data_IF_558920463666
#
_entry.id   IF_558920463666
#
_cell.length_a   1.000
_cell.length_b   1.000
_cell.length_c   1.000
_cell.angle_alpha   90.00
_cell.angle_beta   90.00
_cell.angle_gamma   90.00
#
_symmetry.space_group_name_H-M   'P 1'
#
loop_
_entity.id
_entity.type
_entity.pdbx_description
1 polymer ?
#
# COMPACT_ATOMS: atom_id res chain seq x y z
N UNK A 1 -10.77 -17.88 4.84
CA UNK A 1 -10.44 -17.15 5.53
C UNK A 1 -9.35 -16.84 6.37
N UNK A 2 -8.60 -15.93 5.61
CA UNK A 2 -7.10 -15.25 6.22
C UNK A 2 -7.88 -13.56 6.58
N UNK A 3 -7.62 -13.69 8.01
CA UNK A 3 -8.18 -12.73 8.51
C UNK A 3 -6.73 -11.93 8.59
N UNK A 4 -6.61 -11.24 7.47
CA UNK A 4 -5.82 -9.57 7.58
C UNK A 4 -6.44 -8.69 8.46
N UNK A 5 -7.02 -9.00 9.88
CA UNK A 5 -7.34 -8.81 11.09
C UNK A 5 -6.87 -7.75 11.63
N UNK A 6 -7.13 -6.33 11.61
CA UNK A 6 -6.76 -5.76 12.45
C UNK A 6 -5.56 -5.36 13.86
N UNK A 7 -4.74 -4.77 12.73
CA UNK A 7 -3.99 -3.81 13.29
C UNK A 7 -4.82 -2.45 12.95
N UNK A 8 -5.04 -1.64 13.61
CA UNK A 8 -6.17 -0.43 13.87
C UNK A 8 -5.48 0.21 12.60
N UNK A 9 -4.46 0.80 12.06
CA UNK A 9 -3.56 1.72 11.13
C UNK A 9 -3.06 1.41 10.15
N UNK A 10 -2.68 0.14 9.56
CA UNK A 10 -1.59 0.52 8.25
C UNK A 10 -2.47 -0.68 7.30
N UNK A 11 -2.73 0.05 6.27
CA UNK A 11 -2.96 -0.52 4.95
C UNK A 11 -1.46 -1.03 4.20
N UNK A 12 -1.52 -1.91 3.33
CA UNK A 12 -0.38 -2.96 2.44
C UNK A 12 0.27 -1.72 1.96
N UNK A 13 -0.78 -0.60 1.47
CA UNK A 13 0.07 -0.11 0.48
C UNK A 13 1.55 0.58 1.37
N UNK A 14 0.86 1.49 3.04
CA UNK A 14 1.52 1.77 3.66
C UNK A 14 3.13 1.05 4.24
N UNK A 15 3.38 -0.06 3.92
CA UNK A 15 3.96 -1.33 4.28
C UNK A 15 5.28 -0.46 3.49
N UNK A 16 5.42 0.13 2.34
CA UNK A 16 6.03 0.54 1.58
C UNK A 16 6.70 2.19 2.41
N UNK A 17 8.02 1.80 2.21
CA UNK A 17 8.69 2.70 2.91
C UNK A 17 8.42 4.48 2.14
N UNK A 18 7.73 5.50 2.27
CA UNK A 18 8.02 6.59 2.08
C UNK A 18 9.32 7.23 0.86
N UNK A 19 10.24 6.86 1.20
CA UNK A 19 11.72 7.08 0.85
C UNK A 19 11.67 6.14 -0.76
N UNK A 20 11.12 4.75 -0.96
CA UNK A 20 11.09 4.22 -1.64
C UNK A 20 10.12 4.92 -2.87
N UNK A 21 9.37 5.95 -2.99
CA UNK A 21 8.25 6.68 -3.36
C UNK A 21 8.82 7.69 -3.71
N UNK A 22 9.95 8.20 -3.26
CA UNK A 22 10.43 9.51 -3.44
C UNK A 22 9.91 10.31 -2.39
N UNK A 23 9.03 10.54 -1.39
CA UNK A 23 7.99 11.00 -0.64
C UNK A 23 8.66 10.82 0.42
N UNK A 24 8.32 12.06 1.38
CA UNK A 24 9.30 12.29 2.67
C UNK A 24 8.43 11.41 3.72
N UNK A 25 6.83 11.31 3.47
CA UNK A 25 5.62 10.75 4.05
C UNK A 25 4.63 9.91 3.32
N UNK A 26 3.82 9.15 3.77
CA UNK A 26 2.44 8.99 3.09
C UNK A 26 1.31 10.05 3.91
N UNK A 27 0.82 10.25 2.33
CA UNK A 27 0.01 11.37 2.22
C UNK A 27 -1.41 10.78 3.86
N UNK A 28 -1.41 12.31 4.37
CA UNK A 28 -2.92 11.95 5.04
C UNK A 28 -4.25 12.24 4.37
N UNK A 29 -4.88 11.03 4.64
CA UNK A 29 -6.52 10.76 4.19
C UNK A 29 -7.46 11.11 5.14
N UNK A 30 -8.30 11.68 4.98
CA UNK A 30 -9.07 12.86 6.04
C UNK A 30 -9.89 10.92 6.54
N UNK A 31 -10.32 11.33 7.55
CA UNK A 31 -11.69 10.63 7.67
C UNK A 31 -12.85 10.90 7.32
N UNK A 32 -13.04 9.20 6.88
CA UNK A 32 -14.93 9.53 5.75
C UNK A 32 -14.55 9.31 4.97
N UNK A 33 -13.26 9.42 4.28
CA UNK A 33 -12.98 8.71 3.10
C UNK A 33 -12.32 7.76 2.55
N UNK A 34 -12.43 6.93 1.69
CA UNK A 34 -11.65 5.81 1.18
C UNK A 34 -10.20 6.40 1.01
N UNK A 35 -9.40 5.22 1.74
CA UNK A 35 -8.15 5.68 1.92
C UNK A 35 -7.14 5.43 0.59
N UNK A 36 -7.23 4.33 -0.20
CA UNK A 36 -7.40 4.49 -1.82
C UNK A 36 -7.20 5.43 -2.27
N UNK A 37 -8.48 5.84 -2.44
CA UNK A 37 -8.30 6.90 -3.43
C UNK A 37 -8.04 7.90 -2.84
N UNK A 38 -8.06 8.51 -1.39
CA UNK A 38 -7.55 9.51 -1.27
C UNK A 38 -5.82 9.64 -1.39
N UNK A 39 -5.15 8.67 -1.01
CA UNK A 39 -4.00 8.62 -1.76
C UNK A 39 -3.61 8.84 -3.08
N UNK A 40 -4.43 7.95 -3.95
CA UNK A 40 -4.46 8.26 -5.43
C UNK A 40 -4.60 9.72 -5.72
N UNK A 41 -5.83 10.09 -4.99
CA UNK A 41 -6.03 11.72 -5.18
C UNK A 41 -5.02 12.53 -4.98
N UNK A 42 -4.18 12.35 -3.89
CA UNK A 42 -2.70 12.96 -3.46
C UNK A 42 -1.65 13.13 -4.19
N UNK A 43 -1.58 11.73 -4.63
CA UNK A 43 -0.24 11.65 -5.50
C UNK A 43 -1.36 12.14 -7.32
N UNK A 44 -1.98 12.90 -7.63
CA UNK A 44 -2.49 13.33 -8.13
C UNK A 44 -2.96 12.54 -9.69
N UNK A 45 -3.01 10.92 -8.67
CA UNK A 45 -3.44 9.45 -10.05
C UNK A 45 -4.89 9.62 -10.32
N UNK A 46 -5.23 9.01 -11.02
CA UNK A 46 -6.68 8.53 -11.24
C UNK A 46 -6.99 7.79 -10.44
N UNK A 47 -8.46 8.11 -9.84
CA UNK A 47 -8.87 7.37 -8.59
C UNK A 47 -10.54 6.83 -9.02
N UNK A 48 -11.12 6.91 -9.81
CA UNK A 48 -12.56 7.06 -10.06
C UNK A 48 -13.03 5.45 -9.98
N UNK A 49 -12.21 4.61 -10.56
CA UNK A 49 -12.55 3.47 -10.43
C UNK A 49 -12.24 2.69 -9.97
N UNK A 50 -12.48 1.29 -9.39
CA UNK A 50 -11.59 0.27 -8.79
C UNK A 50 -10.35 -0.15 -9.67
N UNK A 51 -10.33 -0.26 -11.39
CA UNK A 51 -9.53 -0.32 -12.11
C UNK A 51 -8.31 0.66 -12.18
N UNK A 52 -8.64 1.92 -11.22
CA UNK A 52 -7.55 2.78 -10.95
C UNK A 52 -6.55 2.69 -9.81
N UNK A 53 -7.93 1.98 -8.61
CA UNK A 53 -6.79 1.37 -7.81
C UNK A 53 -5.78 0.50 -7.92
N UNK A 54 -6.34 -0.57 -9.15
CA UNK A 54 -5.37 -1.48 -9.36
C UNK A 54 -3.78 -0.97 -10.14
N UNK A 55 -4.28 -0.23 -10.65
CA UNK A 55 -3.28 0.89 -11.32
C UNK A 55 -2.33 1.07 -10.50
N UNK A 56 -2.55 2.15 -9.66
CA UNK A 56 -2.34 2.27 -8.51
C UNK A 56 -1.47 1.66 -7.58
N UNK A 57 -1.62 0.80 -7.40
CA UNK A 57 -1.34 -0.75 -6.86
C UNK A 57 0.05 -1.12 -8.08
N UNK A 58 -0.13 -1.47 -9.05
CA UNK A 58 0.59 -1.74 -9.50
C UNK A 58 1.80 -0.77 -9.92
N UNK A 59 1.32 0.17 -9.41
CA UNK A 59 2.80 1.38 -9.99
C UNK A 59 3.85 1.16 -8.62
N UNK A 60 3.09 1.22 -7.20
CA UNK A 60 3.50 1.23 -5.68
C UNK A 60 4.60 -0.06 -5.97
N UNK A 61 3.73 -1.51 -6.44
CA UNK A 61 4.77 -2.44 -6.32
C UNK A 61 5.77 -2.11 -7.48
N UNK A 62 5.58 -1.97 -8.20
CA UNK A 62 7.30 -0.99 -9.35
C UNK A 62 8.03 -0.70 -9.04
N UNK A 63 7.82 0.12 -7.70
CA UNK A 63 8.80 0.72 -6.84
C UNK A 63 9.59 -0.26 -5.77
N UNK A 64 9.00 -1.02 -5.49
CA UNK A 64 9.97 -2.05 -4.18
C UNK A 64 10.46 -3.12 -5.33
N UNK A 65 12.21 -3.13 -4.92
CA UNK A 65 13.15 -3.76 -5.59
C UNK A 65 13.28 -5.11 -4.07
N UNK A 66 13.09 -4.81 -3.21
CA UNK A 66 13.72 -5.86 -2.12
C UNK A 66 12.49 -6.00 -0.98
N UNK A 67 13.05 -6.46 0.32
CA UNK A 67 12.30 -6.56 1.52
C UNK A 67 12.89 -5.45 2.24
N UNK A 68 13.78 -4.80 2.05
CA UNK A 68 14.60 -3.73 2.44
C UNK A 68 13.48 -2.49 2.06
N UNK A 69 12.73 -2.28 1.03
CA UNK A 69 12.37 -1.33 0.52
C UNK A 69 11.28 -1.47 1.90
N UNK A 70 10.25 -2.18 2.45
CA UNK A 70 9.21 -2.36 3.16
C UNK A 70 9.78 -1.97 4.63
N UNK A 71 8.97 -1.24 5.44
CA UNK A 71 9.03 -0.78 6.78
C UNK A 71 9.39 -2.09 8.09
N UNK A 72 10.36 -2.30 8.67
CA UNK A 72 10.63 -3.14 9.39
C UNK A 72 9.87 -4.11 10.34
N UNK A 73 8.49 -3.02 10.92
CA UNK A 73 7.65 -3.61 11.50
C UNK A 73 7.01 -4.60 10.64
N UNK A 74 6.79 -5.05 9.38
CA UNK A 74 6.16 -5.81 8.91
C UNK A 74 6.98 -6.88 8.52
N UNK A 75 8.34 -6.80 8.80
CA UNK A 75 9.25 -8.05 8.34
C UNK A 75 8.28 -9.62 8.89
N UNK A 76 7.79 -9.58 9.97
CA UNK A 76 7.07 -10.73 10.69
C UNK A 76 5.96 -10.81 10.07
N UNK A 77 5.42 -10.13 9.00
CA UNK A 77 4.02 -10.36 8.36
C UNK A 77 4.23 -10.52 7.00
N UNK A 78 5.14 -10.37 6.28
CA UNK A 78 6.07 -10.63 5.16
C UNK A 78 5.52 -11.78 4.48
N UNK A 79 5.75 -12.37 5.11
CA UNK A 79 5.37 -14.41 4.63
C UNK A 79 3.43 -14.21 4.61
N UNK A 80 2.82 -13.59 5.14
CA UNK A 80 1.24 -13.42 4.42
C UNK A 80 1.01 -12.63 3.22
N UNK A 81 1.56 -11.41 3.45
CA UNK A 81 1.93 -10.40 1.97
C UNK A 81 2.44 -10.90 0.81
N UNK A 82 3.68 -12.24 0.96
CA UNK A 82 3.78 -12.63 -0.52
C UNK A 82 3.25 -13.76 -0.59
N UNK A 83 2.11 -14.25 0.41
CA UNK A 83 1.19 -15.57 -0.34
C UNK A 83 -0.09 -14.62 -0.83
N UNK A 84 -0.45 -13.20 -0.55
CA UNK A 84 -1.48 -12.37 -1.82
C UNK A 84 -0.71 -12.43 -2.83
N UNK A 85 0.47 -12.18 -3.16
CA UNK A 85 0.66 -11.67 -3.82
C UNK A 85 1.18 -13.01 -5.33
N UNK A 86 1.30 -14.21 -4.22
CA UNK A 86 1.82 -15.26 -5.44
C UNK A 86 0.71 -16.81 -4.99
N UNK A 87 -0.58 -16.23 -5.06
CA UNK A 87 -1.70 -16.97 -5.19
C UNK A 87 -1.52 -17.04 -7.00
N UNK A 88 -1.41 -17.98 -7.42
CA UNK A 88 -1.74 -18.24 -9.18
C UNK A 88 -3.38 -17.84 -9.67
#
# INVERSE_FOLDING_TARGET
NVLIVGHPYIDVWQAIRPAVLGIEQWPVVPRGQDWKTGILAAFGWPHSTKEDIGLGWQKLLGAVRSYADLEASLLGRVEEVIDFLTVP
#
